data_IF_351263883922
#
_entry.id   IF_351263883922
#
_cell.length_a   1.000
_cell.length_b   1.000
_cell.length_c   1.000
_cell.angle_alpha   90.00
_cell.angle_beta   90.00
_cell.angle_gamma   90.00
#
_symmetry.space_group_name_H-M   'P 1'
#
loop_
_entity.id
_entity.type
_entity.pdbx_description
1 polymer ?
#
# COMPACT_ATOMS: atom_id res chain seq x y z
N UNK A 1 -10.67 8.78 6.84
CA UNK A 1 -10.66 9.33 8.41
C UNK A 1 -10.28 8.08 9.14
N UNK A 2 -9.83 8.85 10.11
CA UNK A 2 -9.50 7.48 11.20
C UNK A 2 -10.59 6.35 11.79
N UNK A 3 -12.19 6.71 11.34
CA UNK A 3 -13.13 6.68 12.18
C UNK A 3 -14.42 6.33 10.75
N UNK A 4 -15.33 5.98 11.17
CA UNK A 4 -16.55 5.86 10.65
C UNK A 4 -17.13 7.38 9.86
N UNK A 5 -17.27 7.90 8.66
CA UNK A 5 -17.62 9.10 8.63
C UNK A 5 -19.30 9.20 8.72
N UNK A 6 -19.64 10.56 9.24
CA UNK A 6 -21.33 10.38 8.86
C UNK A 6 -21.81 10.79 7.71
N UNK A 7 -22.97 10.81 7.37
CA UNK A 7 -24.11 10.70 6.33
C UNK A 7 -23.60 12.07 5.37
N UNK A 8 -23.92 13.26 6.28
CA UNK A 8 -23.13 14.28 5.92
C UNK A 8 -21.90 14.78 5.09
N UNK A 9 -21.19 14.05 5.21
CA UNK A 9 -19.59 14.09 4.98
C UNK A 9 -19.46 13.29 3.39
N UNK A 10 -20.32 12.86 2.86
CA UNK A 10 -20.31 12.13 1.41
C UNK A 10 -21.25 13.33 0.58
N UNK A 11 -22.05 13.55 0.94
CA UNK A 11 -22.53 14.98 0.10
C UNK A 11 -21.88 16.24 0.23
N UNK A 12 -21.26 16.60 0.85
CA UNK A 12 -20.03 18.00 0.86
C UNK A 12 -19.02 17.69 0.38
N UNK A 13 -17.80 16.37 0.53
CA UNK A 13 -16.51 16.22 0.65
C UNK A 13 -16.32 15.11 -0.50
N UNK A 14 -16.99 14.34 0.36
CA UNK A 14 -16.18 12.77 0.21
C UNK A 14 -14.69 13.03 0.13
N UNK A 15 -14.10 11.76 -0.67
CA UNK A 15 -12.74 10.97 -1.08
C UNK A 15 -12.47 11.45 -2.11
N UNK A 16 -10.97 12.02 -2.75
CA UNK A 16 -10.42 12.06 -4.06
C UNK A 16 -9.18 10.85 -3.43
N UNK A 17 -8.99 9.93 -3.73
CA UNK A 17 -7.47 9.49 -3.91
C UNK A 17 -6.66 9.00 -5.12
N UNK A 18 -5.86 10.61 -5.33
CA UNK A 18 -5.16 10.36 -7.35
C UNK A 18 -4.42 9.19 -6.96
N UNK A 19 -4.04 8.46 -7.77
CA UNK A 19 -3.47 7.09 -8.55
C UNK A 19 -2.14 7.80 -9.02
N UNK A 20 -1.19 6.88 -8.48
CA UNK A 20 0.46 7.51 -8.82
C UNK A 20 0.78 6.26 -10.35
N UNK A 21 1.37 6.95 -10.92
CA UNK A 21 1.91 5.94 -12.17
C UNK A 21 3.40 5.30 -11.31
N UNK A 22 3.41 3.73 -12.06
CA UNK A 22 4.12 3.03 -11.92
C UNK A 22 6.01 3.70 -11.73
N UNK A 23 6.57 3.36 -10.76
CA UNK A 23 8.10 4.35 -10.26
C UNK A 23 8.93 3.87 -11.89
N UNK A 24 9.58 5.29 -12.54
CA UNK A 24 10.33 4.52 -13.34
C UNK A 24 11.56 3.77 -13.21
N UNK A 25 11.65 2.58 -12.63
CA UNK A 25 12.94 1.55 -13.07
C UNK A 25 13.39 1.76 -13.98
N UNK A 26 14.96 0.82 -14.35
CA UNK A 26 15.27 1.04 -15.82
C UNK A 26 15.04 -0.48 -16.32
N UNK A 27 15.58 -0.42 -17.57
CA UNK A 27 14.54 -1.58 -18.21
C UNK A 27 14.88 -3.06 -18.18
N UNK A 28 15.82 -3.52 -17.40
CA UNK A 28 16.28 -4.89 -16.77
C UNK A 28 15.42 -5.10 -15.75
N UNK A 29 14.42 -5.84 -16.48
CA UNK A 29 13.11 -6.34 -15.68
C UNK A 29 12.90 -7.44 -14.71
N UNK A 30 14.37 -8.43 -15.04
CA UNK A 30 15.05 -9.76 -14.15
C UNK A 30 15.70 -8.89 -13.23
N UNK A 31 16.38 -8.05 -12.75
CA UNK A 31 16.87 -7.39 -11.89
C UNK A 31 16.40 -5.83 -10.99
N UNK A 32 14.78 -6.04 -11.12
CA UNK A 32 14.47 -4.50 -10.19
C UNK A 32 13.71 -5.49 -9.08
N UNK A 33 14.51 -4.68 -8.06
CA UNK A 33 14.80 -4.73 -6.78
C UNK A 33 13.44 -3.60 -6.37
N UNK A 34 11.69 -3.77 -6.17
CA UNK A 34 10.76 -2.76 -5.64
C UNK A 34 10.68 -2.60 -4.02
N UNK A 35 10.85 -1.26 -4.44
CA UNK A 35 10.38 -0.74 -2.50
C UNK A 35 9.07 -0.88 -2.39
N UNK A 36 8.79 -1.66 -1.24
CA UNK A 36 7.22 -1.88 -0.51
C UNK A 36 6.79 -1.16 1.04
N UNK A 37 5.88 -0.82 1.17
CA UNK A 37 5.85 -0.47 2.44
C UNK A 37 5.21 -1.84 3.48
N UNK A 38 5.56 -1.94 4.16
CA UNK A 38 5.72 -3.15 5.53
C UNK A 38 5.49 -4.58 4.81
N UNK A 39 5.99 -5.06 3.74
CA UNK A 39 5.88 -6.28 3.20
C UNK A 39 6.98 -7.06 4.12
N UNK A 40 7.72 -6.84 4.84
CA UNK A 40 8.54 -7.24 5.64
C UNK A 40 8.02 -7.83 6.85
N UNK A 41 6.69 -6.74 7.40
CA UNK A 41 5.91 -6.73 8.63
C UNK A 41 5.04 -7.78 8.62
N UNK A 42 4.29 -7.65 7.14
CA UNK A 42 3.02 -8.87 6.70
C UNK A 42 4.07 -9.84 6.88
N UNK A 43 5.29 -10.54 6.39
CA UNK A 43 5.93 -11.64 6.07
C UNK A 43 6.30 -12.54 7.42
N UNK A 44 6.96 -11.30 8.47
CA UNK A 44 6.70 -11.77 9.66
C UNK A 44 5.85 -12.42 10.49
N UNK A 45 4.89 -11.66 10.50
CA UNK A 45 3.24 -12.33 10.59
C UNK A 45 2.91 -13.26 10.37
N UNK A 46 2.52 -13.60 9.23
CA UNK A 46 2.23 -15.24 8.05
C UNK A 46 3.21 -16.02 8.52
N UNK A 47 4.94 -15.86 8.10
CA UNK A 47 5.49 -17.04 7.88
C UNK A 47 6.51 -16.92 9.40
N UNK A 48 7.02 -15.86 10.18
CA UNK A 48 7.86 -15.82 11.79
C UNK A 48 8.06 -16.69 12.24
N UNK A 49 6.95 -17.29 12.48
CA UNK A 49 6.57 -18.52 13.63
C UNK A 49 7.13 -20.16 13.05
N UNK A 50 7.22 -19.63 11.72
CA UNK A 50 7.11 -21.51 10.92
C UNK A 50 8.86 -21.20 10.02
N UNK A 51 9.37 -20.10 10.46
CA UNK A 51 10.96 -20.29 9.85
C UNK A 51 12.36 -20.35 10.81
N UNK A 52 11.30 -20.93 12.05
CA UNK A 52 12.81 -20.64 13.40
C UNK A 52 13.62 -22.29 13.14
#
# INVERSE_FOLDING_TARGET
PKSLPGADFWASQGFEFTSFAPPNYAPQADEAEFEHIRLDHLLQFLLGDKLK
#
